data_IF_164303096239
#
_entry.id   IF_164303096239
#
_cell.length_a   1.000
_cell.length_b   1.000
_cell.length_c   1.000
_cell.angle_alpha   90.00
_cell.angle_beta   90.00
_cell.angle_gamma   90.00
#
_symmetry.space_group_name_H-M   'P 1'
#
loop_
_entity.id
_entity.type
_entity.pdbx_description
1 polymer ?
#
# COMPACT_ATOMS: atom_id res chain seq x y z
N UNK A 1 -9.02 17.96 -0.57
CA UNK A 1 -8.14 18.74 -1.45
C UNK A 1 -7.17 18.07 -2.19
N UNK A 2 -7.04 16.74 -1.94
CA UNK A 2 -6.22 16.13 -2.91
C UNK A 2 -6.72 15.35 -4.24
N UNK A 3 -7.88 15.53 -4.57
CA UNK A 3 -9.02 14.60 -5.59
C UNK A 3 -8.86 16.56 -6.51
N UNK A 4 -9.08 17.58 -5.65
CA UNK A 4 -9.00 18.46 -6.86
C UNK A 4 -7.63 18.96 -7.44
N UNK A 5 -6.30 18.81 -6.80
CA UNK A 5 -5.06 19.19 -6.80
C UNK A 5 -4.74 18.46 -7.91
N UNK A 6 -4.62 16.66 -7.97
CA UNK A 6 -4.72 16.29 -8.83
C UNK A 6 -4.96 16.52 -10.43
N UNK A 7 -6.36 16.97 -9.95
CA UNK A 7 -6.92 17.31 -11.54
C UNK A 7 -6.66 18.77 -11.78
N UNK A 8 -5.97 19.55 -10.97
CA UNK A 8 -5.49 21.08 -11.01
C UNK A 8 -3.85 20.95 -11.87
N UNK A 9 -3.37 20.03 -10.91
CA UNK A 9 -1.69 19.63 -11.22
C UNK A 9 -0.84 18.82 -12.09
N UNK A 10 -1.83 17.83 -12.64
CA UNK A 10 -1.35 17.04 -13.93
C UNK A 10 -0.61 16.12 -13.15
N UNK A 11 -0.70 15.77 -12.01
CA UNK A 11 0.61 14.62 -11.11
C UNK A 11 0.12 13.26 -11.77
N UNK A 12 0.68 13.00 -12.43
CA UNK A 12 1.00 11.23 -12.49
C UNK A 12 0.90 10.63 -11.30
N UNK A 13 -0.03 9.41 -10.77
CA UNK A 13 0.10 8.76 -9.85
C UNK A 13 1.46 7.28 -10.21
N UNK A 14 2.35 8.14 -10.01
CA UNK A 14 3.86 7.44 -9.95
C UNK A 14 4.85 7.36 -8.60
N UNK A 15 5.46 6.72 -9.02
CA UNK A 15 6.79 7.19 -7.66
C UNK A 15 7.58 8.23 -7.56
N UNK A 16 7.68 9.02 -6.87
CA UNK A 16 8.55 10.81 -6.49
C UNK A 16 9.48 10.50 -6.47
N UNK A 17 9.90 10.75 -7.92
CA UNK A 17 11.55 11.29 -8.18
C UNK A 17 12.23 11.45 -7.13
N UNK A 18 11.57 13.19 -6.04
CA UNK A 18 11.83 13.93 -5.27
C UNK A 18 11.84 13.14 -3.74
N UNK A 19 11.17 12.09 -3.75
CA UNK A 19 11.04 11.43 -2.40
C UNK A 19 11.12 9.90 -2.62
N UNK A 20 12.89 10.07 -3.12
CA UNK A 20 13.10 8.48 -3.21
C UNK A 20 14.32 8.27 -3.20
N UNK A 21 15.04 6.87 -2.27
CA UNK A 21 16.63 6.86 -2.20
C UNK A 21 17.72 6.75 -2.97
N UNK A 22 18.52 7.59 -3.43
CA UNK A 22 19.55 7.43 -3.86
C UNK A 22 19.78 6.04 -4.47
N UNK A 23 19.15 5.09 -3.85
CA UNK A 23 20.16 3.62 -4.04
C UNK A 23 18.76 2.77 -4.98
N UNK A 24 17.60 3.73 -5.53
CA UNK A 24 16.26 3.06 -6.20
C UNK A 24 16.27 3.92 -7.25
N UNK A 25 16.35 3.63 -8.74
CA UNK A 25 16.18 4.06 -10.13
C UNK A 25 14.81 3.74 -11.03
N UNK A 26 14.06 5.01 -10.57
CA UNK A 26 12.92 5.02 -11.23
C UNK A 26 13.07 4.92 -13.21
N UNK A 27 12.22 3.83 -13.55
CA UNK A 27 12.20 3.97 -15.19
C UNK A 27 10.52 3.89 -14.98
N UNK A 28 9.99 3.59 -16.46
CA UNK A 28 8.86 3.82 -16.86
C UNK A 28 7.92 5.03 -16.97
N UNK A 29 8.65 6.17 -16.93
CA UNK A 29 8.04 7.49 -16.63
C UNK A 29 7.78 7.67 -14.59
N UNK A 30 8.55 6.74 -14.31
CA UNK A 30 8.14 6.44 -12.75
C UNK A 30 7.51 5.27 -12.17
N UNK A 31 6.59 4.45 -13.04
CA UNK A 31 5.89 3.57 -12.42
C UNK A 31 6.63 2.63 -12.23
N UNK A 32 8.00 2.09 -12.40
CA UNK A 32 8.57 1.10 -11.78
C UNK A 32 9.95 1.45 -11.42
N UNK A 33 10.04 0.86 -10.12
CA UNK A 33 11.10 1.34 -9.22
C UNK A 33 11.88 -0.06 -8.96
N UNK A 34 13.39 -0.01 -9.36
CA UNK A 34 14.55 -0.70 -8.73
C UNK A 34 15.44 -0.06 -7.87
N UNK A 35 15.86 -1.70 -7.07
CA UNK A 35 16.87 -0.82 -6.33
C UNK A 35 18.04 -1.15 -7.00
N UNK A 36 19.17 -0.14 -6.95
CA UNK A 36 20.17 0.09 -7.67
C UNK A 36 21.72 -0.04 -6.43
N UNK A 37 22.45 -0.86 -6.73
CA UNK A 37 23.93 -0.96 -5.78
C UNK A 37 23.90 -1.95 -4.81
N UNK A 38 24.58 -1.70 -3.82
CA UNK A 38 24.76 -3.28 -2.86
C UNK A 38 25.10 -1.74 -1.61
N UNK A 39 25.09 -0.86 -1.35
CA UNK A 39 25.04 -0.01 -0.13
C UNK A 39 23.79 0.66 0.33
N UNK A 40 23.11 -0.16 1.90
CA UNK A 40 22.45 0.33 2.87
C UNK A 40 21.26 -0.97 2.49
N UNK A 41 21.04 -1.18 3.36
CA UNK A 41 20.16 -2.29 4.41
C UNK A 41 19.01 -1.87 3.32
N UNK A 42 17.85 -0.63 3.64
CA UNK A 42 16.88 -0.59 3.75
C UNK A 42 16.51 1.06 2.03
N UNK A 43 16.30 0.85 1.46
CA UNK A 43 16.05 1.90 0.37
C UNK A 43 14.78 2.03 0.07
N UNK A 44 13.99 3.24 0.16
CA UNK A 44 12.40 3.18 -0.08
C UNK A 44 12.25 4.50 -1.40
N UNK A 45 10.96 4.50 -1.44
CA UNK A 45 10.50 5.46 -2.57
C UNK A 45 9.16 6.00 -1.86
N UNK A 46 8.46 6.76 -1.92
CA UNK A 46 7.33 6.90 -1.94
C UNK A 46 6.11 7.44 -3.15
N UNK A 47 5.03 7.28 -3.54
CA UNK A 47 4.53 8.00 -4.54
C UNK A 47 4.48 8.92 -4.40
N UNK A 48 3.84 9.92 -6.01
CA UNK A 48 4.14 11.49 -6.12
C UNK A 48 2.74 12.00 -5.14
N UNK A 49 1.74 10.89 -4.86
CA UNK A 49 0.21 11.53 -5.13
C UNK A 49 -0.22 10.51 -3.43
N UNK A 50 -0.60 11.57 -2.42
CA UNK A 50 -1.18 10.81 -1.32
C UNK A 50 -2.79 10.04 -1.46
N UNK A 51 -2.72 9.20 -0.43
CA UNK A 51 -4.46 8.42 -0.15
C UNK A 51 -5.23 9.48 -0.19
N UNK A 52 -6.23 9.21 -0.88
CA UNK A 52 -7.36 10.37 -0.89
C UNK A 52 -8.56 10.10 0.16
N UNK A 53 -8.26 11.00 1.06
CA UNK A 53 -9.03 10.82 2.33
C UNK A 53 -10.68 10.51 1.96
N UNK A 54 -11.43 9.62 3.26
CA UNK A 54 -12.92 9.53 3.25
C UNK A 54 -13.58 8.58 2.02
N UNK A 55 -12.38 7.60 1.23
CA UNK A 55 -12.65 6.79 0.06
C UNK A 55 -11.89 5.83 0.03
N UNK A 56 -12.54 4.74 -0.43
CA UNK A 56 -11.61 3.76 -0.80
C UNK A 56 -10.87 3.71 -1.68
N UNK A 57 -9.36 3.36 -1.43
CA UNK A 57 -8.11 3.57 -1.99
C UNK A 57 -7.75 2.45 -2.63
N UNK A 58 -7.45 1.58 -3.23
CA UNK A 58 -6.76 0.95 -3.77
C UNK A 58 -5.33 0.66 -5.41
N UNK A 59 -4.38 0.38 -4.50
CA UNK A 59 -3.13 0.43 -5.58
C UNK A 59 -2.63 -1.25 -5.35
N UNK A 60 -2.19 -1.75 -6.57
CA UNK A 60 -1.24 -2.75 -6.29
C UNK A 60 0.12 -2.67 -6.33
N UNK A 61 0.80 -3.32 -6.09
CA UNK A 61 2.34 -3.31 -6.52
C UNK A 61 3.05 -4.55 -7.18
N UNK A 62 3.26 -4.78 -8.45
CA UNK A 62 3.33 -5.84 -9.07
C UNK A 62 5.58 -6.12 -8.57
N UNK A 63 5.74 -7.33 -8.10
CA UNK A 63 7.21 -7.63 -8.38
C UNK A 63 7.98 -8.23 -9.58
N UNK A 64 8.71 -7.67 -9.70
CA UNK A 64 9.02 -7.70 -11.19
C UNK A 64 11.04 -8.42 -11.20
N UNK A 65 11.22 -9.68 -9.90
CA UNK A 65 12.29 -9.58 -10.42
C UNK A 65 12.95 -10.38 -11.20
N UNK A 66 13.94 -10.37 -11.50
CA UNK A 66 15.13 -12.04 -12.53
C UNK A 66 14.66 -13.28 -11.66
N UNK A 67 14.46 -14.25 -12.12
CA UNK A 67 13.68 -15.67 -11.31
C UNK A 67 14.60 -16.15 -10.67
N UNK A 68 15.96 -15.71 -10.42
CA UNK A 68 16.93 -16.38 -9.57
C UNK A 68 16.92 -15.67 -8.60
N UNK A 69 16.39 -14.33 -7.86
CA UNK A 69 16.62 -13.84 -7.04
C UNK A 69 15.54 -14.24 -5.73
N UNK A 70 15.60 -14.03 -4.68
CA UNK A 70 14.93 -13.91 -4.01
C UNK A 70 14.62 -12.43 -3.29
N UNK A 71 13.52 -12.20 -3.45
CA UNK A 71 12.94 -10.83 -3.76
C UNK A 71 12.88 -10.23 -1.64
N UNK A 72 13.76 -9.66 -1.25
CA UNK A 72 13.01 -9.02 0.02
C UNK A 72 12.52 -7.85 -0.33
N UNK A 73 11.60 -7.40 0.20
CA UNK A 73 11.15 -6.17 0.10
C UNK A 73 9.69 -5.72 1.38
N UNK A 74 9.12 -4.61 1.50
CA UNK A 74 8.06 -4.54 2.44
C UNK A 74 7.37 -3.51 1.31
N UNK A 75 6.00 -3.32 1.60
CA UNK A 75 4.98 -2.70 0.81
C UNK A 75 3.70 -2.20 1.74
N UNK A 76 3.73 -0.65 1.53
CA UNK A 76 2.40 -0.14 2.41
C UNK A 76 2.83 0.95 2.41
N UNK A 77 2.56 2.15 3.57
CA UNK A 77 2.29 3.28 3.66
C UNK A 77 3.05 3.95 4.53
N UNK A 78 3.32 5.30 4.16
CA UNK A 78 4.11 5.85 5.50
C UNK A 78 3.90 7.30 5.44
N UNK A 79 4.08 8.29 6.37
CA UNK A 79 4.07 9.79 6.31
C UNK A 79 5.58 10.08 5.61
N UNK A 80 5.19 11.66 5.25
CA UNK A 80 6.60 11.95 4.99
C UNK A 80 7.73 11.86 5.96
N UNK A 81 7.64 12.18 7.13
CA UNK A 81 8.70 12.06 7.98
C UNK A 81 9.55 10.53 7.98
N UNK A 82 9.06 9.80 7.54
CA UNK A 82 9.98 8.81 7.42
C UNK A 82 11.02 8.63 6.47
N UNK A 83 12.35 8.21 7.04
CA UNK A 83 13.32 8.51 6.45
C UNK A 83 13.37 7.66 5.10
N UNK A 84 13.94 7.66 4.14
CA UNK A 84 13.94 6.96 2.45
C UNK A 84 15.21 5.57 2.96
N UNK A 85 15.66 5.75 4.33
CA UNK A 85 16.25 4.34 4.31
C UNK A 85 16.00 3.71 5.90
N UNK A 86 14.74 3.77 5.70
CA UNK A 86 13.80 3.08 7.03
C UNK A 86 12.87 2.24 6.09
N UNK A 87 12.75 1.05 6.58
CA UNK A 87 11.79 -0.48 6.38
C UNK A 87 10.28 0.29 6.74
N UNK A 88 9.37 0.34 5.63
CA UNK A 88 7.88 0.67 5.82
C UNK A 88 7.40 -0.15 7.17
N UNK A 89 6.40 0.62 7.38
CA UNK A 89 6.15 -0.12 9.03
C UNK A 89 6.86 0.16 10.37
N UNK A 90 8.18 0.20 10.21
CA UNK A 90 9.02 0.47 11.30
C UNK A 90 9.21 2.11 11.93
N UNK A 91 8.17 2.64 11.09
CA UNK A 91 7.87 3.82 11.41
C UNK A 91 6.79 4.42 11.92
N UNK A 92 6.90 5.56 12.70
CA UNK A 92 5.28 6.00 13.42
C UNK A 92 4.53 6.52 12.17
N UNK A 93 3.27 5.80 12.94
CA UNK A 93 2.36 5.78 11.54
C UNK A 93 3.08 5.66 9.93
N UNK A 94 3.09 4.57 10.04
CA UNK A 94 3.50 3.89 8.94
C UNK A 94 3.38 2.30 9.36
N UNK A 95 2.82 1.67 8.25
CA UNK A 95 2.34 0.06 7.77
C UNK A 95 2.99 -0.74 6.74
N UNK A 96 3.31 -1.72 6.70
CA UNK A 96 4.24 -2.44 5.73
C UNK A 96 4.29 -3.60 5.87
N UNK A 97 3.60 -4.70 4.66
CA UNK A 97 3.27 -6.04 4.15
C UNK A 97 4.77 -6.52 4.41
N UNK A 98 5.66 -7.01 4.66
CA UNK A 98 7.21 -7.51 4.22
C UNK A 98 7.26 -9.06 3.54
N UNK A 99 8.23 -9.38 2.53
CA UNK A 99 7.76 -10.42 1.99
C UNK A 99 7.99 -11.82 2.60
N UNK A 100 8.10 -12.10 4.08
CA UNK A 100 8.11 -12.96 4.66
C UNK A 100 6.60 -12.98 4.97
N UNK A 101 5.45 -12.21 4.57
CA UNK A 101 4.31 -12.60 5.05
C UNK A 101 4.01 -11.58 6.18
N UNK A 102 4.76 -11.10 6.84
CA UNK A 102 4.33 -10.37 8.24
C UNK A 102 3.78 -8.97 8.20
N UNK A 103 3.16 -8.22 8.56
CA UNK A 103 2.75 -7.00 8.70
C UNK A 103 3.32 -6.65 9.96
N UNK A 104 3.89 -5.14 9.70
CA UNK A 104 5.03 -4.51 10.90
C UNK A 104 4.18 -3.03 10.68
N UNK A 105 3.18 -2.60 12.08
CA UNK A 105 2.93 -1.53 12.11
C UNK A 105 3.68 -0.79 13.26
N UNK A 106 4.22 0.75 12.80
CA UNK A 106 4.78 1.83 14.19
C UNK A 106 5.82 0.71 14.78
N UNK A 107 6.47 -0.70 13.91
CA UNK A 107 7.65 -1.17 14.99
C UNK A 107 7.08 -2.70 15.77
N UNK A 108 5.96 -2.87 15.78
CA UNK A 108 5.55 -3.43 16.24
C UNK A 108 4.89 -4.69 14.66
N UNK A 109 5.31 -5.86 14.98
CA UNK A 109 4.98 -6.93 13.95
C UNK A 109 4.05 -7.89 14.45
N UNK A 110 3.74 -8.00 13.57
CA UNK A 110 1.81 -9.31 13.54
C UNK A 110 1.98 -10.01 12.17
N UNK A 111 2.26 -11.51 13.24
CA UNK A 111 2.48 -12.23 12.13
C UNK A 111 0.59 -13.37 11.55
N UNK A 112 0.98 -13.57 10.14
CA UNK A 112 -0.31 -15.05 10.24
C UNK A 112 0.52 -16.18 10.32
N UNK A 113 0.11 -16.83 11.06
CA UNK A 113 0.59 -18.48 11.25
C UNK A 113 0.57 -19.46 10.26
N UNK A 114 0.07 -18.94 8.87
CA UNK A 114 0.30 -19.36 7.95
C UNK A 114 1.35 -18.83 6.75
N UNK A 115 2.37 -19.56 6.71
CA UNK A 115 3.30 -19.44 5.72
C UNK A 115 2.42 -19.16 4.23
N UNK A 116 1.93 -18.72 4.14
CA UNK A 116 0.78 -18.72 2.58
C UNK A 116 0.57 -17.62 1.92
N UNK A 117 1.28 -16.52 2.74
CA UNK A 117 1.51 -15.21 2.41
C UNK A 117 2.93 -14.42 2.04
N UNK A 118 3.33 -15.57 1.93
CA UNK A 118 5.19 -14.85 1.81
C UNK A 118 5.19 -15.04 0.12
N UNK A 119 5.49 -13.34 -0.44
CA UNK A 119 5.69 -13.12 -1.73
C UNK A 119 7.05 -12.73 -2.29
N UNK A 120 7.20 -12.65 -3.89
CA UNK A 120 8.21 -12.69 -4.21
C UNK A 120 8.37 -12.05 -5.57
N UNK A 121 9.10 -13.01 -6.53
CA UNK A 121 9.27 -12.41 -7.80
C UNK A 121 7.98 -12.74 -8.90
N UNK A 122 7.40 -12.71 -9.29
CA UNK A 122 5.48 -12.87 -10.17
C UNK A 122 4.73 -12.43 -9.29
N UNK A 123 4.77 -11.74 -8.05
CA UNK A 123 3.57 -11.57 -6.99
C UNK A 123 3.31 -10.51 -7.05
N UNK A 124 1.87 -9.90 -6.90
CA UNK A 124 1.43 -8.70 -6.96
C UNK A 124 0.45 -8.41 -5.49
N UNK A 125 1.10 -7.61 -4.49
CA UNK A 125 0.26 -7.10 -3.60
C UNK A 125 -0.71 -5.80 -4.02
N UNK A 126 -1.61 -6.52 -3.33
CA UNK A 126 -3.07 -5.16 -3.14
C UNK A 126 -2.94 -4.70 -2.30
N UNK A 127 -3.40 -3.43 -1.95
CA UNK A 127 -3.55 -2.72 -0.69
C UNK A 127 -5.01 -1.78 -0.89
N UNK A 128 -5.87 -2.10 -0.20
CA UNK A 128 -6.98 -1.36 0.22
C UNK A 128 -7.18 -0.54 1.44
N UNK A 129 -7.20 0.60 1.14
CA UNK A 129 -7.62 1.46 2.52
C UNK A 129 -8.43 2.25 2.58
N UNK A 130 -9.09 2.54 3.37
CA UNK A 130 -10.46 3.64 3.79
C UNK A 130 -9.63 4.63 5.12
N UNK A 131 -9.36 5.88 5.01
CA UNK A 131 -9.02 6.76 5.96
C UNK A 131 -10.42 7.63 6.21
N UNK A 132 -10.94 6.96 7.48
CA UNK A 132 -12.21 7.83 7.94
C UNK A 132 -12.04 9.14 9.09
N UNK A 133 -11.99 10.33 8.40
CA UNK A 133 -11.44 11.20 9.24
C UNK A 133 -12.99 11.38 10.28
N UNK A 134 -14.26 11.48 10.06
CA UNK A 134 -15.08 11.28 11.35
C UNK A 134 -14.81 10.28 12.67
N UNK A 135 -13.95 9.82 12.72
CA UNK A 135 -13.28 8.64 13.40
C UNK A 135 -12.48 9.25 14.04
N UNK A 136 -11.90 10.62 14.74
CA UNK A 136 -10.60 11.17 15.14
C UNK A 136 -10.68 11.12 16.49
N UNK A 137 -9.72 11.03 17.01
CA UNK A 137 -9.28 10.33 18.09
C UNK A 137 -8.38 11.72 18.98
N UNK A 138 -8.34 11.94 20.06
CA UNK A 138 -7.34 13.29 20.55
C UNK A 138 -6.24 12.86 21.18
N UNK A 139 -5.26 12.38 20.98
CA UNK A 139 -3.67 12.05 21.39
C UNK A 139 -2.37 13.02 21.96
N UNK A 140 -1.63 12.96 22.38
CA UNK A 140 -0.52 13.77 22.95
C UNK A 140 0.21 14.38 21.79
N UNK A 141 -0.08 13.98 20.20
CA UNK A 141 0.54 14.16 19.02
C UNK A 141 -0.35 15.18 18.16
N UNK A 142 -1.36 14.73 18.19
CA UNK A 142 -2.64 16.12 17.77
C UNK A 142 -3.43 15.12 17.39
N UNK A 143 -4.87 15.53 16.81
CA UNK A 143 -5.97 14.68 16.99
C UNK A 143 -5.28 13.46 15.61
N UNK A 144 -5.79 12.06 15.68
CA UNK A 144 -5.37 10.70 14.79
C UNK A 144 -6.98 10.78 14.35
N UNK A 145 -6.76 10.12 13.37
CA UNK A 145 -7.90 9.61 12.39
C UNK A 145 -7.52 8.52 12.40
N UNK A 146 -8.40 7.39 12.45
CA UNK A 146 -8.14 5.63 12.05
C UNK A 146 -8.35 5.39 10.03
N UNK A 147 -7.19 4.66 9.74
CA UNK A 147 -7.00 4.06 8.64
C UNK A 147 -7.30 2.85 8.36
N UNK A 148 -8.37 2.68 8.15
CA UNK A 148 -8.97 0.42 7.72
C UNK A 148 -7.69 0.23 6.69
N UNK A 149 -6.85 -1.08 6.53
CA UNK A 149 -6.33 -1.48 5.66
C UNK A 149 -6.22 -2.98 5.53
N UNK A 150 -6.40 -3.55 4.31
CA UNK A 150 -6.35 -4.62 3.85
C UNK A 150 -5.43 -5.01 3.08
N UNK A 151 -4.49 -5.78 3.49
CA UNK A 151 -3.12 -7.09 2.12
C UNK A 151 -4.14 -7.85 1.96
N UNK A 152 -3.49 -8.04 -0.04
CA UNK A 152 -3.77 -9.31 -0.40
C UNK A 152 -2.31 -9.40 -1.10
N UNK A 153 -2.27 -10.53 -1.49
CA UNK A 153 -1.56 -11.44 -2.69
C UNK A 153 -2.24 -12.49 -3.29
N UNK A 154 -1.37 -11.75 -4.36
CA UNK A 154 -2.08 -12.41 -5.62
C UNK A 154 -3.47 -12.62 -5.38
N UNK A 155 -4.49 -11.53 -5.28
CA UNK A 155 -5.53 -11.52 -4.53
C UNK A 155 -6.27 -12.09 -3.69
N UNK A 156 -5.33 -13.06 -2.92
CA UNK A 156 -5.90 -13.58 -1.84
C UNK A 156 -5.41 -12.82 -0.28
N UNK A 157 -6.65 -12.15 0.50
CA UNK A 157 -6.56 -11.27 1.11
C UNK A 157 -5.34 -12.35 2.74
N UNK A 158 -4.51 -11.32 3.02
CA UNK A 158 -3.64 -11.54 4.53
C UNK A 158 -4.30 -11.26 5.47
N UNK A 159 -4.45 -12.49 5.93
CA UNK A 159 -4.91 -13.37 7.56
C UNK A 159 -3.94 -12.79 8.99
N UNK A 160 -4.28 -11.82 9.47
CA UNK A 160 -3.76 -11.90 11.11
C UNK A 160 -4.34 -12.55 11.68
N UNK A 161 -3.44 -13.47 12.37
CA UNK A 161 -3.99 -14.23 13.49
C UNK A 161 -4.08 -13.22 14.95
N UNK A 162 -5.26 -13.54 15.94
CA UNK A 162 -5.12 -12.98 17.02
C UNK A 162 -4.63 -12.41 17.42
N UNK A 163 -4.14 -11.92 18.17
CA UNK A 163 -2.86 -11.44 19.01
C UNK A 163 -2.82 -10.50 19.86
N UNK A 164 -2.22 -10.22 21.03
CA UNK A 164 -2.28 -8.94 22.69
C UNK A 164 -2.68 -7.94 21.75
N UNK A 165 -4.46 -7.82 21.93
CA UNK A 165 -5.45 -6.77 21.89
C UNK A 165 -5.34 -5.99 20.40
N UNK A 166 -5.62 -7.54 19.44
CA UNK A 166 -5.98 -7.36 18.39
C UNK A 166 -6.72 -8.57 17.68
N UNK A 167 -7.99 -8.11 17.33
CA UNK A 167 -8.90 -9.05 16.66
C UNK A 167 -8.34 -9.47 15.60
N UNK A 168 -7.73 -10.62 15.40
CA UNK A 168 -7.37 -11.63 13.77
C UNK A 168 -8.09 -11.38 13.34
N UNK A 169 -7.80 -10.97 12.29
CA UNK A 169 -9.08 -10.62 10.87
C UNK A 169 -7.63 -10.07 9.32
N UNK A 170 -9.04 -9.73 8.56
CA UNK A 170 -8.01 -9.35 7.24
C UNK A 170 -8.00 -7.61 7.26
N UNK A 171 -8.79 -6.70 7.96
CA UNK A 171 -8.04 -5.84 8.73
C UNK A 171 -7.29 -5.44 9.57
N UNK A 172 -6.43 -4.54 9.22
CA UNK A 172 -5.41 -3.88 10.18
C UNK A 172 -5.80 -2.17 10.49
N UNK A 173 -5.57 -1.94 11.23
CA UNK A 173 -6.08 -0.81 11.96
C UNK A 173 -4.59 0.20 11.92
N UNK A 174 -4.47 1.33 10.71
CA UNK A 174 -3.53 2.54 11.26
C UNK A 174 -4.11 3.76 11.78
N UNK A 175 -3.73 4.34 13.01
CA UNK A 175 -3.50 5.50 13.54
C UNK A 175 -2.67 6.93 12.94
N UNK A 176 -3.28 7.58 12.36
CA UNK A 176 -2.36 8.71 11.48
C UNK A 176 -2.55 10.03 12.08
N UNK A 177 -1.62 11.19 12.29
CA UNK A 177 -1.87 12.74 12.51
C UNK A 177 -2.89 13.19 11.22
N UNK A 178 -4.37 13.62 11.89
CA UNK A 178 -5.46 14.06 10.79
C UNK A 178 -4.79 15.34 9.69
N UNK A 179 -3.90 16.04 9.80
CA UNK A 179 -3.66 16.89 9.09
C UNK A 179 -2.18 16.31 8.16
N UNK A 180 -1.56 15.19 8.39
CA UNK A 180 -0.85 14.41 7.77
C UNK A 180 -1.32 13.95 6.47
N UNK A 181 -0.69 14.26 5.00
CA UNK A 181 -0.41 13.14 4.24
C UNK A 181 0.25 11.64 4.38
N UNK A 182 -0.46 10.28 3.85
CA UNK A 182 0.04 9.43 4.04
C UNK A 182 0.00 8.83 2.57
N UNK A 183 1.18 7.95 2.27
CA UNK A 183 1.89 7.49 1.09
C UNK A 183 1.86 6.23 0.51
N UNK A 184 1.77 5.79 -0.58
CA UNK A 184 1.94 4.96 -1.02
C UNK A 184 3.46 4.07 -0.58
N UNK A 185 4.27 3.31 -0.38
CA UNK A 185 5.34 3.60 0.13
C UNK A 185 6.26 2.13 -0.27
N UNK A 186 7.45 2.10 -0.70
CA UNK A 186 8.16 1.05 -1.29
C UNK A 186 9.24 0.72 -0.27
N UNK A 187 9.67 -0.55 0.01
CA UNK A 187 10.65 -0.63 0.47
C UNK A 187 11.93 -1.80 -0.03
N UNK A 188 12.63 -1.38 -0.76
CA UNK A 188 13.91 -2.54 -1.10
C UNK A 188 15.02 -2.55 -0.29
N UNK A 189 15.04 -4.41 -0.50
CA UNK A 189 15.99 -4.57 0.55
C UNK A 189 17.02 -5.26 -0.57
N UNK A 190 16.37 -6.37 -1.04
CA UNK A 190 17.64 -6.78 -2.09
C UNK A 190 18.17 -6.23 -3.46
N UNK A 191 19.07 -6.38 -4.04
CA UNK A 191 19.43 -5.55 -5.29
C UNK A 191 19.26 -6.12 -6.56
N UNK A 192 18.76 -5.54 -7.17
CA UNK A 192 18.21 -5.91 -8.34
C UNK A 192 16.92 -6.23 -8.21
N UNK A 193 15.93 -6.04 -7.10
CA UNK A 193 14.63 -5.94 -7.16
C UNK A 193 14.13 -4.81 -7.56
N UNK A 194 12.81 -5.33 -8.76
CA UNK A 194 12.20 -4.18 -9.31
C UNK A 194 10.92 -4.60 -9.05
N UNK A 195 9.78 -3.48 -8.89
CA UNK A 195 8.30 -3.27 -8.96
C UNK A 195 7.97 -2.16 -9.55
N UNK A 196 7.04 -2.68 -10.32
CA UNK A 196 6.11 -1.67 -11.21
C UNK A 196 4.80 -1.42 -9.99
N UNK A 197 4.66 -0.38 -9.85
CA UNK A 197 3.56 0.07 -8.88
C UNK A 197 2.29 0.22 -10.11
N UNK A 198 1.52 -0.22 -9.78
CA UNK A 198 -0.16 -0.24 -9.99
C UNK A 198 -0.94 0.90 -9.77
N UNK A 199 -1.25 1.98 -10.05
CA UNK A 199 -1.64 3.50 -9.56
C UNK A 199 -2.52 3.84 -10.18
N UNK A 200 -2.83 3.36 -11.33
CA UNK A 200 -4.64 3.57 -11.87
C UNK A 200 -5.07 2.64 -12.17
N UNK A 201 -6.78 2.78 -12.71
CA UNK A 201 -7.35 1.69 -12.84
C UNK A 201 -7.31 0.65 -14.14
N UNK A 202 -6.80 1.47 -14.95
CA UNK A 202 -6.52 0.62 -16.09
C UNK A 202 -5.07 -0.89 -16.18
N UNK A 203 -4.28 -0.07 -15.23
CA UNK A 203 -2.96 -0.80 -14.49
C UNK A 203 -3.49 -1.84 -13.69
N UNK A 204 -4.28 -2.08 -12.80
CA UNK A 204 -5.16 -2.83 -11.80
C UNK A 204 -5.81 -4.46 -12.59
N UNK A 205 -4.52 -5.33 -11.75
CA UNK A 205 -4.83 -6.74 -12.23
C UNK A 205 -5.70 -7.16 -11.51
N UNK A 206 -6.96 -7.87 -12.53
CA UNK A 206 -8.06 -8.92 -11.59
C UNK A 206 -8.92 -8.16 -10.63
N UNK A 207 -9.43 -6.40 -10.99
CA UNK A 207 -10.50 -5.46 -10.41
C UNK A 207 -11.84 -6.07 -9.97
N UNK A 208 -12.19 -7.50 -9.35
CA UNK A 208 -12.86 -8.19 -8.40
C UNK A 208 -13.12 -7.85 -6.91
N UNK A 209 -14.03 -7.07 -6.33
CA UNK A 209 -14.88 -6.69 -4.89
C UNK A 209 -14.00 -7.93 -3.95
N UNK A 210 -14.35 -9.43 -4.22
CA UNK A 210 -14.04 -10.53 -3.32
C UNK A 210 -12.70 -10.27 -3.13
N UNK A 211 -11.85 -10.08 -4.36
CA UNK A 211 -10.23 -10.09 -4.68
C UNK A 211 -9.53 -9.17 -3.75
N UNK A 212 -10.22 -8.02 -3.59
CA UNK A 212 -9.56 -6.65 -3.31
C UNK A 212 -10.04 -6.57 -1.84
N UNK A 213 -11.49 -6.83 -1.48
CA UNK A 213 -11.55 -7.27 -0.04
C UNK A 213 -12.58 -5.91 0.26
N UNK A 214 -12.82 -5.69 -0.50
CA UNK A 214 -13.61 -4.29 -0.55
C UNK A 214 -15.15 -4.34 0.22
N UNK A 215 -15.71 -3.67 1.24
CA UNK A 215 -16.67 -3.50 1.18
C UNK A 215 -18.33 -3.53 0.37
N UNK A 216 -19.57 -3.77 0.45
CA UNK A 216 -20.31 -3.80 -0.79
C UNK A 216 -20.97 -2.71 -0.77
N UNK A 217 -21.30 -2.25 -1.96
CA UNK A 217 -22.33 -0.66 -2.48
C UNK A 217 -21.22 -0.06 -2.10
N UNK A 218 -19.86 0.22 -2.21
CA UNK A 218 -19.27 1.37 -2.31
C UNK A 218 -18.37 1.30 -3.46
N UNK A 219 -17.82 2.58 -4.19
CA UNK A 219 -17.29 2.77 -4.77
C UNK A 219 -15.64 2.91 -4.47
N UNK A 220 -14.52 1.66 -5.45
CA UNK A 220 -13.10 1.81 -5.11
C UNK A 220 -12.47 2.70 -6.22
N UNK A 221 -11.44 3.40 -5.52
CA UNK A 221 -10.72 4.01 -6.42
C UNK A 221 -9.43 3.79 -6.81
N UNK A 222 -8.27 3.88 -7.58
CA UNK A 222 -6.94 4.08 -7.48
C UNK A 222 -6.88 5.04 -7.01
N UNK A 223 -5.13 4.87 -6.64
CA UNK A 223 -4.38 6.06 -6.79
C UNK A 223 -4.66 7.12 -7.14
N UNK A 224 -4.59 7.40 -8.62
CA UNK A 224 -4.36 8.54 -9.43
C UNK A 224 -6.05 9.07 -9.24
N UNK A 225 -6.89 8.34 -8.76
CA UNK A 225 -8.65 8.73 -8.57
C UNK A 225 -9.25 8.30 -9.76
N UNK A 226 -9.16 7.31 -10.77
CA UNK A 226 -10.02 6.47 -11.63
C UNK A 226 -10.73 5.31 -10.70
N UNK A 227 -12.00 5.04 -11.54
CA UNK A 227 -12.93 4.06 -10.64
C UNK A 227 -11.89 2.81 -11.10
N UNK A 228 -11.72 1.66 -9.35
CA UNK A 228 -11.67 0.45 -10.10
C UNK A 228 -13.12 -0.47 -10.03
N UNK A 229 -13.82 -0.48 -8.79
CA UNK A 229 -15.33 -0.82 -8.86
C UNK A 229 -15.94 0.34 -8.41
N UNK A 230 -17.53 0.13 -9.20
CA UNK A 230 -18.72 0.67 -9.17
C UNK A 230 -19.67 0.01 -8.06
N UNK A 231 -20.41 1.00 -6.99
CA UNK A 231 -21.03 0.49 -6.28
C UNK A 231 -21.73 -0.59 -6.46
N UNK A 232 -22.21 -0.59 -7.89
CA UNK A 232 -23.29 -1.54 -8.17
C UNK A 232 -22.95 -2.96 -8.70
N UNK A 233 -21.52 -2.82 -8.89
CA UNK A 233 -20.91 -4.14 -9.75
C UNK A 233 -21.03 -5.43 -8.88
N UNK A 234 -22.01 -5.78 -7.84
CA UNK A 234 -21.91 -7.15 -7.73
C UNK A 234 -23.42 -7.35 -7.82
N UNK A 235 -24.25 -6.59 -8.08
CA UNK A 235 -25.73 -6.74 -8.41
C UNK A 235 -26.05 -7.34 -9.51
N UNK A 236 -25.17 -7.68 -10.46
CA UNK A 236 -25.78 -8.00 -12.22
C UNK A 236 -25.06 -9.66 -12.24
N UNK A 237 -25.49 -10.92 -11.01
CA UNK A 237 -25.41 -12.21 -12.00
C UNK A 237 -26.44 -12.72 -11.34
N UNK A 238 -27.90 -12.59 -11.07
CA UNK A 238 -28.69 -13.45 -10.97
C UNK A 238 -29.82 -13.35 -12.09
N UNK A 239 -29.52 -14.33 -13.05
CA UNK A 239 -30.32 -14.16 -14.15
C UNK A 239 -31.42 -15.80 -13.68
N UNK A 240 -32.61 -15.32 -13.11
CA UNK A 240 -33.44 -16.42 -13.37
C UNK A 240 -33.65 -17.36 -14.63
#
# INVERSE_FOLDING_TARGET
>A
MAAQSLKQQACLAVFNSEDTANGIVLSCGGHCATKVGTTGLYTSTRAMVPIMRNRHVFFQMSIMAEESAVASLCIGLSTPEMPLNTLVGSWKYSIGLCSTGQILVGSRWYGSSTKQHRFGCGCTIGVLIHIDECRCSDSWDGELVEASLKFSVNGVPVLLDASDGHPGGDVTPLFIPKDDDIYPTLTLHSPSTQVLGRFCAADILHPHRSLVGAPPGVPVYALDGSVVLQPDQDVGAINI
#
